data_IF_774433564394
#
_entry.id   IF_774433564394
#
_cell.length_a   1.000
_cell.length_b   1.000
_cell.length_c   1.000
_cell.angle_alpha   90.00
_cell.angle_beta   90.00
_cell.angle_gamma   90.00
#
_symmetry.space_group_name_H-M   'P 1'
#
loop_
_entity.id
_entity.type
_entity.pdbx_description
1 polymer ?
#
# COMPACT_ATOMS: atom_id res chain seq x y z
N UNK A 1 13.13 10.30 -24.48
CA UNK A 1 12.21 10.87 -23.97
C UNK A 1 12.37 10.53 -22.30
N UNK A 2 13.18 10.96 -21.21
CA UNK A 2 13.61 10.92 -19.97
C UNK A 2 12.62 11.11 -19.38
N UNK A 3 11.46 10.70 -18.36
CA UNK A 3 10.75 10.96 -17.65
C UNK A 3 11.57 11.41 -16.00
N UNK A 4 11.19 13.17 -16.27
CA UNK A 4 11.53 13.79 -14.72
C UNK A 4 11.19 13.28 -14.03
N UNK A 5 12.20 12.17 -12.68
CA UNK A 5 11.75 11.98 -11.53
C UNK A 5 11.72 12.97 -10.54
N UNK A 6 10.59 13.94 -10.70
CA UNK A 6 10.37 14.84 -9.16
C UNK A 6 10.28 14.38 -7.90
N UNK A 7 12.01 13.98 -7.88
CA UNK A 7 11.96 13.63 -6.39
C UNK A 7 11.57 14.96 -5.37
N UNK A 8 10.36 14.93 -4.17
CA UNK A 8 10.22 16.13 -3.53
C UNK A 8 8.24 16.42 -3.42
N UNK A 9 7.39 15.63 -4.28
CA UNK A 9 5.96 16.10 -4.26
C UNK A 9 5.13 15.39 -3.34
N UNK A 10 3.95 14.99 -3.41
CA UNK A 10 2.95 14.25 -3.04
C UNK A 10 3.31 12.67 -2.63
N UNK A 11 4.27 11.93 -3.93
CA UNK A 11 4.87 10.56 -4.19
C UNK A 11 6.04 10.56 -3.13
N UNK A 12 6.73 11.20 -2.79
CA UNK A 12 7.36 11.51 -1.50
C UNK A 12 6.90 11.42 -0.19
N UNK A 13 5.91 11.94 0.09
CA UNK A 13 5.33 11.81 0.96
C UNK A 13 4.45 10.17 1.49
N UNK A 14 4.15 10.28 0.47
CA UNK A 14 3.18 8.79 0.35
C UNK A 14 4.11 8.08 0.11
N UNK A 15 5.47 8.01 0.21
CA UNK A 15 6.26 6.86 0.44
C UNK A 15 6.93 6.96 1.64
N UNK A 16 7.16 8.32 2.21
CA UNK A 16 7.90 8.20 3.56
C UNK A 16 6.61 7.99 4.69
N UNK A 17 5.17 8.10 4.25
CA UNK A 17 4.14 8.01 5.33
C UNK A 17 3.67 6.23 5.17
N UNK A 18 4.17 5.75 4.07
CA UNK A 18 3.95 3.82 3.51
C UNK A 18 5.09 3.59 4.19
N UNK A 19 6.32 4.40 4.40
CA UNK A 19 7.59 3.18 5.12
C UNK A 19 7.75 3.57 6.84
N UNK A 20 6.87 4.94 7.15
CA UNK A 20 6.83 4.99 8.76
C UNK A 20 5.59 3.86 8.99
N UNK A 21 4.39 3.90 8.51
CA UNK A 21 3.22 3.02 8.83
C UNK A 21 3.62 1.21 8.80
N UNK A 22 4.38 0.83 7.79
CA UNK A 22 5.27 -0.27 7.54
C UNK A 22 6.21 -0.62 9.01
N UNK A 23 7.09 -0.06 9.09
CA UNK A 23 8.11 0.05 10.20
C UNK A 23 7.18 0.17 11.78
N UNK A 24 5.98 0.84 11.88
CA UNK A 24 5.41 1.13 13.28
C UNK A 24 4.53 -0.73 13.23
N UNK A 25 4.56 -1.74 12.35
CA UNK A 25 3.87 -2.40 12.63
C UNK A 25 4.66 -3.72 13.21
N UNK A 26 3.94 -4.21 14.62
CA UNK A 26 4.88 -4.95 15.84
C UNK A 26 5.07 -6.29 14.78
N UNK A 27 4.63 -6.75 13.79
CA UNK A 27 4.88 -8.01 12.76
C UNK A 27 5.22 -7.46 11.24
N UNK A 28 5.88 -8.77 10.95
CA UNK A 28 6.02 -8.43 9.52
C UNK A 28 5.27 -9.14 8.59
N UNK A 29 4.28 -7.74 8.06
CA UNK A 29 3.12 -8.40 7.12
C UNK A 29 3.34 -8.50 5.72
N UNK A 30 2.80 -9.39 4.99
CA UNK A 30 3.12 -9.88 3.75
C UNK A 30 2.30 -8.32 2.85
N UNK A 31 2.95 -7.50 2.34
CA UNK A 31 2.05 -6.47 2.05
C UNK A 31 1.52 -6.18 0.55
N UNK A 32 0.81 -5.98 -0.10
CA UNK A 32 0.53 -6.05 -1.50
C UNK A 32 0.36 -4.71 -1.63
N UNK A 33 0.67 -3.48 -2.69
CA UNK A 33 0.62 -2.61 -3.17
C UNK A 33 -0.23 -2.20 -4.42
N UNK A 34 -0.98 -0.92 -4.23
CA UNK A 34 -2.06 -0.63 -5.13
C UNK A 34 -1.69 0.69 -5.77
N UNK A 35 -0.47 1.32 -6.10
CA UNK A 35 -0.50 2.62 -6.63
C UNK A 35 0.02 2.19 -8.06
N UNK A 36 0.30 1.59 -9.08
CA UNK A 36 0.08 1.63 -10.35
C UNK A 36 -1.22 1.86 -10.92
N UNK A 37 -0.71 2.83 -11.85
CA UNK A 37 0.15 3.47 -12.71
C UNK A 37 1.07 4.85 -11.76
N UNK A 38 0.65 5.27 -10.67
CA UNK A 38 0.90 6.63 -10.61
C UNK A 38 2.84 6.23 -9.58
N UNK A 39 2.63 5.25 -8.74
CA UNK A 39 4.21 5.00 -8.39
C UNK A 39 3.87 3.27 -8.04
N UNK A 40 5.39 2.63 -7.85
CA UNK A 40 5.52 1.31 -7.31
C UNK A 40 5.83 1.61 -5.70
N UNK A 41 6.37 0.09 -5.17
CA UNK A 41 6.70 0.43 -3.72
C UNK A 41 8.08 0.88 -3.86
N UNK A 42 8.68 -0.06 -4.79
CA UNK A 42 10.23 0.75 -4.59
C UNK A 42 10.31 1.41 -5.71
N UNK A 43 9.53 2.06 -6.17
CA UNK A 43 9.58 3.39 -7.18
C UNK A 43 10.60 4.76 -6.98
N UNK A 44 10.43 4.95 -4.91
CA UNK A 44 11.18 5.59 -4.04
C UNK A 44 12.20 5.18 -3.07
N UNK A 45 13.49 5.68 -3.29
CA UNK A 45 14.57 4.53 -1.81
C UNK A 45 14.36 4.93 -0.84
N UNK A 46 13.10 5.71 -0.33
CA UNK A 46 12.58 6.40 0.84
C UNK A 46 11.98 5.18 1.66
N UNK A 47 10.98 4.18 1.17
CA UNK A 47 10.61 2.91 1.28
C UNK A 47 11.52 1.54 1.78
N UNK A 48 12.51 1.31 0.74
CA UNK A 48 13.18 0.31 1.18
C UNK A 48 14.91 1.02 1.95
N UNK A 49 14.60 1.89 2.26
CA UNK A 49 15.67 2.72 2.88
C UNK A 49 15.33 2.49 4.45
N UNK A 50 13.81 2.76 5.06
CA UNK A 50 13.34 2.56 6.44
C UNK A 50 12.83 1.39 6.66
N UNK A 51 12.40 0.42 5.79
CA UNK A 51 12.36 -0.88 6.15
C UNK A 51 12.77 -1.57 4.84
N UNK A 52 14.12 -2.01 4.99
CA UNK A 52 14.96 -2.77 4.02
C UNK A 52 14.38 -3.94 3.88
N UNK A 53 13.97 -4.55 5.19
CA UNK A 53 13.88 -6.29 5.26
C UNK A 53 12.22 -6.31 4.54
N UNK A 54 11.65 -5.28 4.52
CA UNK A 54 10.10 -5.87 4.25
C UNK A 54 9.81 -5.47 2.49
N UNK A 55 9.19 -7.03 2.05
CA UNK A 55 9.06 -6.79 0.83
C UNK A 55 7.35 -6.87 0.38
N UNK A 56 7.30 -6.20 -0.91
CA UNK A 56 5.90 -6.09 -0.69
C UNK A 56 5.22 -6.61 -2.62
N UNK A 57 4.32 -7.26 -2.43
CA UNK A 57 3.47 -7.40 -4.54
C UNK A 57 3.18 -5.84 -4.69
N UNK A 58 4.00 -5.26 -5.54
CA UNK A 58 2.63 -4.12 -6.57
C UNK A 58 1.72 -4.99 -7.27
N UNK A 59 0.81 -4.21 -7.13
CA UNK A 59 -0.39 -4.84 -8.03
C UNK A 59 -0.77 -3.94 -9.22
N UNK A 60 0.12 -4.78 -10.30
CA UNK A 60 -0.36 -3.48 -11.53
C UNK A 60 -1.16 -3.32 -12.14
N UNK A 61 -2.10 -4.47 -12.18
CA UNK A 61 -3.28 -4.75 -13.00
C UNK A 61 -4.22 -3.94 -12.42
N UNK A 62 -5.76 -3.35 -12.33
CA UNK A 62 -6.74 -3.19 -11.60
C UNK A 62 -7.27 -4.09 -11.37
N UNK A 63 -8.09 -4.50 -10.51
CA UNK A 63 -8.82 -6.07 -10.08
C UNK A 63 -10.31 -5.68 -10.61
N UNK A 64 -10.70 -6.52 -11.83
CA UNK A 64 -11.91 -6.65 -11.98
C UNK A 64 -12.97 -7.43 -11.59
N UNK A 65 -12.35 -8.76 -10.41
CA UNK A 65 -13.13 -9.40 -9.78
C UNK A 65 -12.60 -10.00 -8.31
N UNK A 66 -12.93 -10.60 -7.54
CA UNK A 66 -12.58 -10.65 -6.26
C UNK A 66 -11.19 -11.49 -6.35
N UNK A 67 -9.88 -10.90 -5.45
CA UNK A 67 -8.50 -12.07 -5.71
C UNK A 67 -8.77 -12.84 -5.01
N UNK A 68 -7.61 -14.41 -4.89
CA UNK A 68 -8.08 -15.56 -5.18
C UNK A 68 -6.75 -16.01 -4.30
N UNK A 69 -5.96 -14.86 -3.45
CA UNK A 69 -4.50 -14.87 -3.04
C UNK A 69 -4.93 -15.73 -1.64
N UNK A 70 -4.61 -16.43 -1.22
CA UNK A 70 -4.06 -16.99 0.12
C UNK A 70 -3.28 -16.25 0.64
N UNK A 71 -3.85 -16.01 1.70
CA UNK A 71 -2.90 -15.38 3.15
C UNK A 71 -2.16 -16.09 4.11
N UNK A 72 -0.53 -16.48 4.24
CA UNK A 72 -0.40 -17.49 5.45
C UNK A 72 0.65 -16.61 6.39
N UNK A 73 0.63 -15.72 6.15
CA UNK A 73 0.68 -14.29 7.32
C UNK A 73 -0.02 -13.10 7.21
N UNK A 74 -0.21 -12.01 8.62
CA UNK A 74 -0.61 -10.87 8.42
C UNK A 74 -0.38 -10.63 7.31
N UNK A 75 -1.45 -9.70 6.64
CA UNK A 75 -0.98 -8.94 5.79
C UNK A 75 -2.13 -8.15 5.69
N UNK A 76 -0.84 -6.61 4.73
CA UNK A 76 -1.56 -5.00 4.48
C UNK A 76 -1.96 -5.13 2.83
N UNK A 77 -3.04 -4.50 2.61
CA UNK A 77 -3.25 -4.14 1.53
C UNK A 77 -3.26 -2.39 1.63
N UNK A 78 -2.57 -2.19 0.42
CA UNK A 78 -2.14 -0.05 0.77
C UNK A 78 -2.70 0.01 -0.79
N UNK A 79 -3.87 0.91 -0.61
CA UNK A 79 -4.34 1.70 -1.77
C UNK A 79 -3.65 2.91 -2.00
N UNK A 80 -3.52 3.69 -3.56
CA UNK A 80 -3.10 5.01 -3.18
C UNK A 80 -4.73 5.32 -3.67
N UNK A 81 -4.87 6.32 -3.68
CA UNK A 81 -6.39 7.28 -3.85
C UNK A 81 -7.42 6.51 -4.69
N UNK A 82 -6.58 6.68 -6.18
CA UNK A 82 -7.04 6.11 -7.30
C UNK A 82 -7.32 5.11 -7.42
N UNK A 83 -7.09 3.94 -6.66
CA UNK A 83 -6.97 2.53 -6.75
C UNK A 83 -7.97 2.55 -5.60
N UNK A 84 -8.48 3.15 -4.86
CA UNK A 84 -9.79 3.03 -3.43
C UNK A 84 -10.78 1.96 -3.67
N UNK A 85 -10.80 2.18 -4.94
CA UNK A 85 -12.74 1.23 -5.34
C UNK A 85 -12.30 -0.32 -5.66
N UNK A 86 -11.36 -0.73 -5.59
CA UNK A 86 -10.71 -1.70 -5.67
C UNK A 86 -10.57 -2.60 -3.90
N UNK A 87 -11.01 -1.90 -2.81
CA UNK A 87 -10.47 -2.49 -1.69
C UNK A 87 -12.25 -3.48 -1.38
N UNK A 88 -12.68 -3.06 -2.30
CA UNK A 88 -14.28 -3.74 -1.47
C UNK A 88 -13.99 -5.03 -2.58
N UNK A 89 -13.29 -5.62 -3.20
CA UNK A 89 -13.33 -6.75 -3.75
C UNK A 89 -12.14 -7.47 -2.61
N UNK A 90 -11.13 -6.77 -2.40
CA UNK A 90 -10.03 -7.28 -0.75
C UNK A 90 -11.43 -7.42 0.29
N UNK A 91 -11.85 -6.67 0.53
CA UNK A 91 -13.00 -6.87 1.68
C UNK A 91 -14.17 -7.92 1.32
N UNK A 92 -14.19 -8.24 0.31
CA UNK A 92 -15.47 -8.82 0.01
C UNK A 92 -14.56 -10.70 -0.07
N UNK A 93 -13.54 -10.82 -0.30
CA UNK A 93 -12.48 -12.03 -0.35
C UNK A 93 -12.18 -12.19 1.35
N UNK A 94 -11.54 -11.31 2.06
CA UNK A 94 -11.09 -11.22 3.63
C UNK A 94 -12.01 -10.11 4.38
N UNK A 95 -13.48 -10.80 4.71
CA UNK A 95 -14.37 -9.72 5.18
C UNK A 95 -13.92 -10.12 7.00
N UNK A 96 -12.92 -9.73 7.68
CA UNK A 96 -12.60 -9.89 8.89
C UNK A 96 -11.53 -8.93 8.83
N UNK A 97 -11.05 -8.01 8.36
CA UNK A 97 -9.69 -7.20 7.97
C UNK A 97 -10.29 -5.77 8.45
N UNK A 98 -9.28 -4.75 9.26
CA UNK A 98 -9.16 -3.72 9.46
C UNK A 98 -9.53 -2.65 8.94
N UNK A 99 -9.57 -1.34 8.47
CA UNK A 99 -9.77 -0.64 7.64
C UNK A 99 -8.95 0.71 7.92
N UNK A 100 -8.29 1.54 7.49
CA UNK A 100 -7.86 2.85 7.95
C UNK A 100 -7.43 3.71 6.75
N UNK A 101 -7.41 5.03 6.89
CA UNK A 101 -6.63 6.53 5.87
C UNK A 101 -5.67 6.77 6.62
N UNK A 102 -4.64 6.98 6.22
CA UNK A 102 -3.35 7.64 6.44
C UNK A 102 -3.82 9.28 5.68
N UNK A 103 -3.32 10.38 6.05
CA UNK A 103 -3.87 11.72 5.69
C UNK A 103 -2.48 12.40 5.28
N UNK A 104 -3.06 13.63 4.88
CA UNK A 104 -1.80 14.64 5.10
C UNK A 104 -2.50 15.44 6.43
N UNK A 105 -1.27 16.89 6.51
CA UNK A 105 -1.61 17.64 7.43
C UNK A 105 -3.04 18.30 7.16
N UNK A 106 -3.20 18.85 6.32
CA UNK A 106 -4.31 19.35 5.36
C UNK A 106 -5.75 18.48 5.50
N UNK A 107 -5.30 16.90 5.78
CA UNK A 107 -6.52 16.03 5.83
C UNK A 107 -7.35 15.37 4.46
N UNK A 108 -6.29 15.72 3.74
CA UNK A 108 -6.18 15.13 2.00
C UNK A 108 -5.83 13.20 2.44
N UNK A 109 -6.58 12.47 1.70
CA UNK A 109 -5.61 10.93 2.03
C UNK A 109 -5.04 11.17 0.79
N UNK A 110 -3.31 10.47 1.80
CA UNK A 110 -2.45 10.04 1.29
C UNK A 110 -2.48 8.64 0.57
N UNK A 111 -2.75 7.70 1.67
CA UNK A 111 -3.31 6.21 0.68
C UNK A 111 -3.80 5.34 2.13
N UNK A 112 -4.57 4.48 1.80
CA UNK A 112 -5.76 3.51 2.28
C UNK A 112 -5.07 2.41 2.64
N UNK A 113 -5.40 1.98 3.53
CA UNK A 113 -4.62 0.57 4.23
C UNK A 113 -5.88 -0.34 4.34
N UNK A 114 -5.78 -1.76 4.32
CA UNK A 114 -7.25 -3.04 4.71
C UNK A 114 -5.82 -4.13 5.12
N UNK A 115 -5.78 -3.68 6.35
CA UNK A 115 -5.04 -5.14 7.42
C UNK A 115 -5.80 -6.30 7.35
N UNK A 116 -5.57 -7.57 7.08
CA UNK A 116 -6.46 -9.07 7.84
C UNK A 116 -5.10 -9.66 8.49
N UNK A 117 -5.23 -9.86 9.68
CA UNK A 117 -4.71 -10.59 10.35
C UNK A 117 -5.46 -12.32 10.28
N UNK A 118 -4.61 -13.40 9.93
CA UNK A 118 -4.54 -14.54 10.16
C UNK A 118 -4.17 -15.19 11.53
N UNK A 119 -5.42 -15.52 12.12
CA UNK A 119 -4.95 -16.14 14.08
C UNK A 119 -4.69 -17.57 13.74
#
# INVERSE_FOLDING_TARGET
>A
MYDHYILGGVNTLVATEVAHYLDSQERDPAVYFFGHPRMGYRSLSTIPYLVPDLEAEDVLEPLTSNPTWKLDRPTVFIFLPERANEMSYVRSTYPTGSYREVRNEDGGILFLVYEVDIL
#
